data_IF_715365765558
#
_entry.id   IF_715365765558
#
_cell.length_a   1.000
_cell.length_b   1.000
_cell.length_c   1.000
_cell.angle_alpha   90.00
_cell.angle_beta   90.00
_cell.angle_gamma   90.00
#
_symmetry.space_group_name_H-M   'P 1'
#
loop_
_entity.id
_entity.type
_entity.pdbx_description
1 polymer ?
#
# COMPACT_ATOMS: atom_id res chain seq x y z
N UNK A 1 44.22 -9.97 -10.13
CA UNK A 1 43.20 -10.29 -8.68
C UNK A 1 43.26 -8.49 -8.00
N UNK A 2 41.94 -7.86 -7.85
CA UNK A 2 41.83 -6.71 -8.00
C UNK A 2 41.24 -7.07 -6.40
N UNK A 3 41.92 -5.71 -5.27
CA UNK A 3 42.05 -5.77 -4.57
C UNK A 3 41.09 -5.35 -3.46
N UNK A 4 40.48 -6.07 -2.63
CA UNK A 4 39.08 -6.32 -1.65
C UNK A 4 38.88 -5.46 -1.08
N UNK A 5 37.54 -4.97 -1.46
CA UNK A 5 36.46 -4.33 -0.72
C UNK A 5 36.69 -3.80 0.45
N UNK A 6 37.73 -2.39 0.40
CA UNK A 6 37.58 -1.99 1.32
C UNK A 6 36.65 -0.74 1.05
N UNK A 7 35.85 -0.70 1.09
CA UNK A 7 34.36 0.97 1.33
C UNK A 7 34.84 1.73 2.76
N UNK A 8 35.46 2.64 2.22
CA UNK A 8 35.77 3.59 2.94
C UNK A 8 34.56 3.98 4.22
N UNK A 9 34.70 3.93 5.57
CA UNK A 9 33.76 4.17 6.75
C UNK A 9 32.51 5.11 5.83
N UNK A 10 32.80 6.10 5.16
CA UNK A 10 32.26 7.18 4.62
C UNK A 10 31.23 6.47 3.62
N UNK A 11 31.52 5.46 2.63
CA UNK A 11 30.87 4.82 1.50
C UNK A 11 30.11 3.72 2.47
N UNK A 12 30.43 3.06 2.91
CA UNK A 12 29.57 2.81 4.32
C UNK A 12 29.01 3.29 5.14
N UNK A 13 28.87 4.34 5.33
CA UNK A 13 27.65 5.09 6.09
C UNK A 13 26.87 5.83 5.21
N UNK A 14 27.32 6.20 3.82
CA UNK A 14 26.27 6.31 2.57
C UNK A 14 25.49 5.31 2.29
N UNK A 15 25.79 4.14 2.10
CA UNK A 15 25.27 3.39 2.19
C UNK A 15 23.59 2.76 3.29
N UNK A 16 23.94 3.23 4.55
CA UNK A 16 22.91 3.31 5.07
C UNK A 16 22.45 4.29 4.89
N UNK A 17 22.77 5.40 4.37
CA UNK A 17 21.41 6.66 4.16
C UNK A 17 21.08 6.08 3.14
N UNK A 18 21.30 5.69 1.66
CA UNK A 18 20.75 5.12 0.79
C UNK A 18 19.28 4.11 1.30
N UNK A 19 19.54 3.24 1.90
CA UNK A 19 18.79 2.43 2.74
C UNK A 19 17.61 3.25 3.08
N UNK A 20 17.42 3.95 3.55
CA UNK A 20 16.34 5.23 4.58
C UNK A 20 15.52 5.77 3.26
N UNK A 21 16.50 5.71 1.98
CA UNK A 21 15.65 6.48 0.93
C UNK A 21 13.95 5.29 0.72
N UNK A 22 12.83 5.47 1.45
CA UNK A 22 11.83 5.30 0.96
C UNK A 22 11.24 5.48 0.10
N UNK A 23 11.31 4.68 -0.89
CA UNK A 23 10.08 5.19 -2.15
C UNK A 23 9.04 4.90 -2.18
N UNK A 24 8.78 6.57 -1.66
CA UNK A 24 7.43 6.69 -1.55
C UNK A 24 6.21 6.54 -2.60
N UNK A 25 6.92 6.35 -3.88
CA UNK A 25 6.13 6.13 -5.22
C UNK A 25 5.81 4.16 -5.14
N UNK A 26 6.50 3.46 -4.03
CA UNK A 26 6.02 2.02 -4.12
C UNK A 26 5.11 2.33 -2.90
N UNK A 27 5.31 3.13 -2.08
CA UNK A 27 4.11 3.23 -0.52
C UNK A 27 2.90 3.50 -1.02
N UNK A 28 2.63 4.48 -1.83
CA UNK A 28 1.51 5.00 -2.18
C UNK A 28 0.59 3.94 -3.25
N UNK A 29 1.39 3.40 -3.96
CA UNK A 29 1.03 2.07 -5.21
C UNK A 29 0.65 1.04 -4.42
N UNK A 30 1.16 0.88 -2.86
CA UNK A 30 1.04 -0.43 -2.17
C UNK A 30 -0.29 0.07 -1.65
N UNK A 31 -0.75 1.39 -1.06
CA UNK A 31 -1.74 1.78 -0.51
C UNK A 31 -3.16 1.68 -1.68
N UNK A 32 -3.26 2.19 -2.44
CA UNK A 32 -4.08 1.86 -3.64
C UNK A 32 -4.36 0.15 -3.67
N UNK A 33 -3.05 0.50 -3.99
CA UNK A 33 -3.83 -1.80 -4.14
C UNK A 33 -4.27 -2.55 -2.84
N UNK A 34 -3.77 -2.01 -2.02
CA UNK A 34 -5.05 -2.26 -0.61
C UNK A 34 -6.23 -1.69 -0.57
N UNK A 35 -6.41 -0.40 -0.98
CA UNK A 35 -7.97 -0.11 -0.99
C UNK A 35 -9.04 -1.10 -2.27
N UNK A 36 -8.34 -1.21 -3.16
CA UNK A 36 -8.98 -2.02 -4.42
C UNK A 36 -9.93 -3.31 -3.67
N UNK A 37 -9.84 -3.77 -2.99
CA UNK A 37 -10.66 -5.27 -2.71
C UNK A 37 -11.73 -4.75 -2.10
N UNK A 38 -11.65 -3.68 -0.72
CA UNK A 38 -12.59 -3.06 -0.12
C UNK A 38 -13.50 -2.38 -1.39
N UNK A 39 -13.32 -1.77 -2.21
CA UNK A 39 -13.69 -1.38 -3.52
C UNK A 39 -15.01 -2.41 -3.70
N UNK A 40 -14.09 -3.45 -4.97
CA UNK A 40 -14.69 -4.35 -5.08
C UNK A 40 -15.88 -4.94 -4.81
N UNK A 41 -15.24 -5.32 -3.15
CA UNK A 41 -16.34 -6.04 -2.32
C UNK A 41 -17.52 -5.02 -2.16
N UNK A 42 -17.48 -3.40 -1.97
CA UNK A 42 -18.38 -2.80 -2.03
C UNK A 42 -19.89 -2.91 -3.54
N UNK A 43 -18.81 -2.83 -4.59
CA UNK A 43 -19.64 -2.78 -5.69
C UNK A 43 -20.64 -4.05 -5.44
N UNK A 44 -20.25 -5.11 -5.65
CA UNK A 44 -20.94 -6.41 -5.38
C UNK A 44 -21.71 -6.32 -3.92
N UNK A 45 -21.71 -5.57 -3.18
CA UNK A 45 -22.76 -5.45 -1.86
C UNK A 45 -23.34 -4.36 -2.42
N UNK A 46 -23.16 -3.13 -2.91
CA UNK A 46 -24.23 -1.91 -3.04
C UNK A 46 -25.55 -2.66 -3.46
N UNK A 47 -25.99 -2.78 -4.19
CA UNK A 47 -27.37 -3.64 -4.47
C UNK A 47 -28.79 -3.89 -3.62
N UNK A 48 -27.21 -5.25 -2.74
CA UNK A 48 -28.15 -5.63 -1.10
C UNK A 48 -28.19 -4.70 -0.21
N UNK A 49 -27.25 -3.62 -0.08
CA UNK A 49 -26.64 -3.43 0.70
C UNK A 49 -28.35 -1.88 0.83
N UNK A 50 -28.67 -1.44 -0.58
CA UNK A 50 -29.72 -0.63 -1.01
C UNK A 50 -31.00 -1.19 -0.23
N UNK A 51 -31.36 -2.49 -1.49
CA UNK A 51 -32.34 -2.72 -1.26
C UNK A 51 -32.65 -3.27 0.77
N UNK A 52 -31.41 -3.49 1.60
CA UNK A 52 -31.79 -4.22 2.75
C UNK A 52 -32.29 -2.66 3.63
N UNK A 53 -31.66 -1.85 3.65
CA UNK A 53 -32.11 -0.53 3.70
C UNK A 53 -33.53 0.33 3.53
N UNK A 54 -33.30 0.10 2.04
CA UNK A 54 -34.59 0.39 1.95
C UNK A 54 -36.18 -0.61 2.26
N UNK A 55 -35.82 -2.20 2.22
CA UNK A 55 -36.94 -2.85 2.97
C UNK A 55 -36.91 -3.05 4.53
N UNK A 56 -35.96 -2.78 5.14
CA UNK A 56 -36.22 -1.87 6.64
C UNK A 56 -36.72 -0.98 6.96
N UNK A 57 -36.73 0.06 6.42
CA UNK A 57 -37.01 1.54 6.29
C UNK A 57 -38.37 1.45 6.01
N UNK A 58 -39.16 0.38 5.30
CA UNK A 58 -39.83 0.55 4.86
C UNK A 58 -40.99 -0.25 6.03
N UNK A 59 -40.43 -1.15 7.03
CA UNK A 59 -41.23 -1.60 7.97
C UNK A 59 -41.11 -1.33 9.15
N UNK A 60 -40.59 -0.68 9.44
CA UNK A 60 -40.73 0.52 10.54
C UNK A 60 -42.17 0.91 10.79
#
# INVERSE_FOLDING_TARGET
DGPKESKTLTLAAYTFIGQYVTDWQYTMSAIVLAVIPSIIFFIFMQKNIVKGVTAGAVKG
#
